data_IF_547667622315
#
_entry.id   IF_547667622315
#
_cell.length_a   1.000
_cell.length_b   1.000
_cell.length_c   1.000
_cell.angle_alpha   90.00
_cell.angle_beta   90.00
_cell.angle_gamma   90.00
#
_symmetry.space_group_name_H-M   'P 1'
#
loop_
_entity.id
_entity.type
_entity.pdbx_description
1 polymer ?
#
# COMPACT_ATOMS: atom_id res chain seq x y z
N UNK A 1 45.42 1.64 -3.61
CA UNK A 1 44.07 1.01 -3.92
C UNK A 1 44.33 -0.24 -3.36
N UNK A 2 45.65 -0.48 -3.15
CA UNK A 2 45.34 -2.53 -2.65
C UNK A 2 44.52 -2.52 -1.39
N UNK A 3 44.30 -1.85 -0.34
CA UNK A 3 44.08 -1.49 1.26
C UNK A 3 42.13 -1.05 0.26
N UNK A 4 42.14 -0.19 -0.03
CA UNK A 4 40.73 0.35 -0.62
C UNK A 4 39.37 -1.36 -1.48
N UNK A 5 40.11 -1.80 -2.33
CA UNK A 5 39.22 -3.12 -2.87
C UNK A 5 38.73 -3.77 -2.01
N UNK A 6 39.26 -4.64 -1.20
CA UNK A 6 38.84 -5.41 0.34
C UNK A 6 37.65 -4.38 0.61
N UNK A 7 37.85 -3.44 1.42
CA UNK A 7 37.08 -2.77 2.16
C UNK A 7 35.71 -2.45 1.45
N UNK A 8 35.59 -2.11 0.06
CA UNK A 8 34.75 -1.93 -1.09
C UNK A 8 34.06 -2.85 -1.45
N UNK A 9 34.31 -4.61 -1.50
CA UNK A 9 33.85 -5.77 -1.72
C UNK A 9 33.60 -6.00 -0.74
N UNK A 10 33.67 -5.63 0.75
CA UNK A 10 32.72 -6.41 2.15
C UNK A 10 31.90 -5.50 2.33
N UNK A 11 31.72 -4.26 2.23
CA UNK A 11 30.92 -3.25 2.88
C UNK A 11 30.10 -2.35 1.76
N UNK A 12 30.01 -2.62 0.33
CA UNK A 12 29.36 -1.75 -0.62
C UNK A 12 28.12 -1.55 -0.31
N UNK A 13 27.59 -2.97 -0.67
CA UNK A 13 26.24 -3.11 -0.37
C UNK A 13 25.65 -2.97 0.83
N UNK A 14 26.04 -2.74 2.25
CA UNK A 14 25.88 -2.72 3.07
C UNK A 14 25.78 -1.20 2.96
N UNK A 15 26.77 -0.40 2.64
CA UNK A 15 26.58 0.94 2.47
C UNK A 15 25.18 1.80 2.09
N UNK A 16 25.16 0.91 0.43
CA UNK A 16 24.21 1.22 -0.30
C UNK A 16 22.73 0.76 0.55
N UNK A 17 22.49 -0.28 0.84
CA UNK A 17 20.79 -0.54 2.10
C UNK A 17 21.04 0.33 3.26
N UNK A 18 22.02 0.74 4.02
CA UNK A 18 21.75 2.20 4.73
C UNK A 18 21.39 3.22 4.30
N UNK A 19 22.01 3.50 3.37
CA UNK A 19 22.21 4.94 2.67
C UNK A 19 20.45 4.94 2.11
N UNK A 20 19.35 3.65 1.60
CA UNK A 20 18.35 3.46 1.28
C UNK A 20 17.34 4.00 2.68
N UNK A 21 17.53 2.89 3.72
CA UNK A 21 16.95 3.44 4.63
C UNK A 21 16.56 4.94 5.02
N UNK A 22 17.99 5.30 4.95
CA UNK A 22 18.22 6.89 5.82
C UNK A 22 17.10 7.69 4.52
N UNK A 23 17.56 7.39 3.62
CA UNK A 23 15.88 7.93 2.44
C UNK A 23 14.71 7.47 2.88
N UNK A 24 14.60 6.44 2.73
CA UNK A 24 13.16 5.56 3.73
C UNK A 24 12.78 6.60 5.00
N UNK A 25 13.47 6.68 5.69
CA UNK A 25 12.99 6.96 7.09
C UNK A 25 12.89 8.45 6.39
N UNK A 26 13.92 9.33 6.03
CA UNK A 26 13.43 11.12 5.66
C UNK A 26 12.12 11.02 4.69
N UNK A 27 11.82 10.27 3.96
CA UNK A 27 10.89 10.41 3.02
C UNK A 27 9.33 10.09 3.70
N UNK A 28 9.53 9.58 4.35
CA UNK A 28 8.60 9.16 5.51
C UNK A 28 7.59 10.50 6.41
N UNK A 29 8.84 10.96 6.93
CA UNK A 29 9.07 11.98 7.84
C UNK A 29 8.67 13.49 7.24
N UNK A 30 8.99 13.57 5.94
CA UNK A 30 8.81 14.16 4.81
C UNK A 30 7.45 14.82 4.51
N UNK A 31 6.49 13.44 4.66
CA UNK A 31 5.53 12.90 4.18
C UNK A 31 4.03 14.05 4.39
N UNK A 32 3.59 14.68 4.54
CA UNK A 32 2.78 15.57 5.41
C UNK A 32 1.72 15.09 6.20
N UNK A 33 1.54 13.44 6.01
CA UNK A 33 0.88 13.01 6.63
C UNK A 33 0.74 12.93 8.25
N UNK A 34 2.25 13.31 8.80
CA UNK A 34 2.27 13.31 10.44
C UNK A 34 1.68 14.51 10.77
N UNK A 35 1.29 15.56 9.97
CA UNK A 35 1.11 16.64 10.64
C UNK A 35 -0.29 17.07 10.61
N UNK A 36 -1.06 16.13 9.20
CA UNK A 36 -2.47 16.13 9.80
C UNK A 36 -3.01 14.94 10.60
N UNK A 37 -2.02 14.04 11.28
CA UNK A 37 -2.64 13.22 12.01
C UNK A 37 -2.33 13.91 13.47
N UNK A 38 -1.35 14.57 13.68
CA UNK A 38 -1.37 15.21 14.83
C UNK A 38 -2.36 16.57 15.11
N UNK A 39 -3.01 17.11 14.37
CA UNK A 39 -4.13 18.01 14.45
C UNK A 39 -5.24 17.33 14.70
N UNK A 40 -5.73 16.21 13.59
CA UNK A 40 -6.91 15.16 14.04
C UNK A 40 -6.95 14.98 15.78
N UNK A 41 -5.62 14.20 16.15
CA UNK A 41 -5.34 13.73 17.17
C UNK A 41 -5.48 14.50 18.50
N UNK A 42 -5.92 15.86 17.79
CA UNK A 42 -5.86 16.77 18.93
C UNK A 42 -7.60 17.37 18.98
N UNK A 43 -8.39 16.77 17.63
CA UNK A 43 -9.89 16.74 17.76
C UNK A 43 -10.30 15.89 18.46
N UNK A 44 -11.54 16.05 19.62
CA UNK A 44 -12.04 15.14 20.13
C UNK A 44 -13.28 15.40 19.89
N UNK A 45 -13.85 15.33 18.39
CA UNK A 45 -14.91 14.66 18.49
C UNK A 45 -15.45 13.49 17.62
N UNK A 46 -16.13 12.68 18.40
CA UNK A 46 -16.34 11.04 18.01
C UNK A 46 -16.63 10.56 16.71
N UNK A 47 -16.95 11.93 15.75
CA UNK A 47 -17.22 11.49 14.00
C UNK A 47 -15.96 11.60 13.50
N UNK A 48 -15.06 12.19 14.08
CA UNK A 48 -13.16 12.34 13.51
C UNK A 48 -12.35 10.82 13.86
N UNK A 49 -11.61 10.48 13.15
CA UNK A 49 -11.01 9.35 13.01
C UNK A 49 -10.19 8.95 11.89
N UNK A 50 -9.34 8.09 12.15
CA UNK A 50 -7.82 7.99 11.34
C UNK A 50 -8.09 6.69 11.33
N UNK A 51 -8.20 5.88 10.37
CA UNK A 51 -7.40 4.67 9.43
C UNK A 51 -6.16 4.41 9.23
N UNK A 52 -5.57 3.57 9.81
CA UNK A 52 -4.12 2.96 9.46
C UNK A 52 -3.86 1.73 8.84
N UNK A 53 -2.84 1.25 8.10
CA UNK A 53 -2.63 -0.03 7.91
C UNK A 53 -1.79 -0.30 9.00
N UNK A 54 -2.39 -1.82 9.10
CA UNK A 54 -1.00 -2.90 9.92
C UNK A 54 -0.25 -2.49 10.12
N UNK A 55 0.94 -2.75 11.12
CA UNK A 55 2.67 -2.15 10.90
C UNK A 55 3.01 -3.59 10.60
N UNK A 56 2.22 -4.73 10.44
CA UNK A 56 3.27 -5.74 9.76
C UNK A 56 4.17 -5.57 8.43
N UNK A 57 3.65 -4.45 7.88
CA UNK A 57 4.40 -4.37 5.95
C UNK A 57 5.57 -3.96 6.79
N UNK A 58 6.07 -2.73 7.70
CA UNK A 58 6.79 -2.43 7.88
C UNK A 58 8.09 -3.62 8.32
N UNK A 59 7.30 -4.30 9.31
CA UNK A 59 8.46 -5.38 9.78
C UNK A 59 8.86 -6.37 8.65
N UNK A 60 7.93 -6.68 8.11
CA UNK A 60 8.09 -7.87 6.91
C UNK A 60 9.40 -7.18 5.55
N UNK A 61 9.41 -5.54 5.58
CA UNK A 61 10.09 -5.15 4.48
C UNK A 61 11.35 -5.28 5.50
N UNK A 62 11.51 -4.96 6.53
CA UNK A 62 12.71 -4.39 7.65
C UNK A 62 13.39 -6.08 7.71
N UNK A 63 12.88 -7.17 7.79
CA UNK A 63 13.29 -8.51 7.31
C UNK A 63 14.37 -8.60 6.29
N UNK A 64 12.96 -8.50 5.30
CA UNK A 64 13.54 -8.54 4.04
C UNK A 64 15.26 -8.29 3.98
N UNK A 65 15.19 -6.43 4.39
CA UNK A 65 16.02 -5.63 4.10
C UNK A 65 17.20 -6.21 4.94
N UNK A 66 17.24 -7.01 6.14
CA UNK A 66 18.27 -7.53 6.74
C UNK A 66 18.56 -8.72 6.81
N UNK A 67 17.62 -9.55 5.31
CA UNK A 67 18.18 -10.93 4.88
C UNK A 67 19.12 -10.34 3.52
N UNK A 68 18.71 -9.21 2.98
CA UNK A 68 19.45 -8.49 1.73
C UNK A 68 20.85 -8.43 1.86
N UNK A 69 21.37 -7.68 3.65
CA UNK A 69 22.25 -7.46 4.03
C UNK A 69 23.14 -8.69 4.46
N UNK A 70 22.35 -9.77 4.74
CA UNK A 70 23.41 -11.13 4.93
C UNK A 70 24.19 -12.43 3.81
N UNK A 71 22.53 -11.88 3.00
CA UNK A 71 23.16 -12.03 1.27
C UNK A 71 24.37 -11.11 1.07
N UNK A 72 24.45 -10.43 1.08
CA UNK A 72 25.57 -9.23 0.56
C UNK A 72 26.58 -9.79 1.29
N UNK A 73 27.09 -9.46 2.67
CA UNK A 73 27.49 -9.96 3.48
C UNK A 73 28.50 -11.49 3.17
N UNK A 74 27.76 -12.13 2.92
CA UNK A 74 28.14 -13.60 1.99
C UNK A 74 28.50 -13.34 0.67
N UNK A 75 27.94 -12.80 -0.11
CA UNK A 75 28.78 -12.71 -1.56
C UNK A 75 30.06 -12.04 -1.31
N UNK A 76 30.33 -10.82 -0.58
CA UNK A 76 31.50 -10.64 -0.11
C UNK A 76 32.53 -11.51 -0.05
N UNK A 77 32.02 -11.70 1.04
CA UNK A 77 33.23 -13.03 2.01
C UNK A 77 33.69 -14.16 0.80
N UNK A 78 32.85 -14.78 -0.27
CA UNK A 78 33.04 -15.72 -1.07
C UNK A 78 33.91 -14.55 -2.14
N UNK A 79 34.02 -13.51 -2.52
CA UNK A 79 34.42 -12.75 -3.06
C UNK A 79 36.25 -12.50 -3.04
N UNK A 80 36.33 -12.29 -1.15
CA UNK A 80 37.94 -11.96 -1.08
C UNK A 80 38.67 -13.25 -1.12
N UNK A 81 38.31 -14.50 -1.41
CA UNK A 81 39.35 -15.60 -2.07
C UNK A 81 39.40 -15.92 -3.70
N UNK A 82 39.02 -14.98 -4.08
CA UNK A 82 38.47 -14.83 -5.28
C UNK A 82 39.66 -13.97 -6.15
N UNK A 83 39.62 -13.73 -7.63
CA UNK A 83 40.70 -13.22 -8.84
C UNK A 83 39.99 -11.51 -8.62
N UNK A 84 40.67 -10.73 -8.83
CA UNK A 84 40.38 -9.32 -9.24
C UNK A 84 38.73 -9.35 -9.97
N UNK A 85 38.81 -10.21 -11.15
CA UNK A 85 37.64 -10.16 -12.36
C UNK A 85 36.35 -10.39 -11.30
N UNK A 86 36.24 -11.56 -10.38
CA UNK A 86 35.36 -12.15 -9.48
C UNK A 86 34.92 -10.80 -8.50
N UNK A 87 35.97 -10.51 -7.87
CA UNK A 87 35.72 -9.43 -7.02
C UNK A 87 34.61 -8.05 -7.34
N UNK A 88 35.11 -7.60 -8.97
CA UNK A 88 34.56 -6.41 -9.36
C UNK A 88 32.63 -7.44 -9.56
N UNK A 89 32.42 -8.08 -10.27
CA UNK A 89 31.27 -8.91 -10.41
C UNK A 89 30.33 -8.99 -9.20
N UNK A 90 31.47 -9.72 -7.62
CA UNK A 90 30.61 -9.57 -6.58
C UNK A 90 30.45 -8.15 -6.24
N UNK A 91 31.13 -7.12 -6.01
CA UNK A 91 30.98 -5.51 -5.84
C UNK A 91 29.56 -5.56 -6.70
N UNK A 92 29.66 -5.91 -8.13
CA UNK A 92 28.06 -5.44 -8.73
C UNK A 92 27.38 -5.99 -8.09
N UNK A 93 26.76 -7.59 -8.00
CA UNK A 93 25.95 -7.81 -7.44
C UNK A 93 25.47 -7.64 -5.95
N UNK A 94 26.44 -7.17 -5.27
CA UNK A 94 25.70 -6.81 -4.10
C UNK A 94 25.03 -5.43 -3.81
N UNK A 95 25.52 -4.69 -4.81
CA UNK A 95 24.82 -2.95 -5.33
C UNK A 95 23.56 -3.54 -5.49
N UNK A 96 22.77 -4.49 -6.26
CA UNK A 96 22.07 -4.94 -7.38
C UNK A 96 21.05 -5.66 -5.83
N UNK A 97 21.78 -6.50 -4.98
CA UNK A 97 20.82 -7.18 -4.11
C UNK A 97 20.03 -5.89 -3.17
N UNK A 98 21.36 -5.30 -2.90
CA UNK A 98 20.80 -3.66 -1.94
C UNK A 98 19.88 -2.75 -2.61
N UNK A 99 20.00 -2.84 -3.62
CA UNK A 99 18.80 -1.93 -4.56
C UNK A 99 17.39 -2.35 -4.61
N UNK A 100 17.60 -4.03 -4.76
CA UNK A 100 16.09 -4.56 -5.00
C UNK A 100 15.85 -4.45 -3.46
N UNK A 101 16.56 -5.22 -2.99
CA UNK A 101 15.82 -5.41 -0.98
C UNK A 101 15.30 -3.87 -0.48
N UNK A 102 16.50 -2.90 -0.71
CA UNK A 102 16.01 -1.63 0.01
C UNK A 102 14.99 -0.77 -0.90
N UNK A 103 14.54 -1.18 -2.05
CA UNK A 103 13.40 -0.65 -3.11
C UNK A 103 12.42 -1.41 -2.55
N UNK A 104 12.34 -2.12 -2.17
CA UNK A 104 10.75 -3.64 -1.18
C UNK A 104 10.89 -2.60 -0.36
N UNK A 105 11.39 -2.70 0.35
CA UNK A 105 11.69 -1.85 1.78
C UNK A 105 10.80 -0.89 2.08
N UNK A 106 11.78 0.08 1.12
CA UNK A 106 10.72 1.78 0.71
C UNK A 106 9.75 1.95 0.56
N UNK A 107 8.91 0.83 -0.89
CA UNK A 107 7.67 0.95 -0.89
C UNK A 107 6.87 0.23 0.12
N UNK A 108 7.25 -0.88 0.70
CA UNK A 108 6.64 -1.53 2.03
C UNK A 108 5.92 -0.26 3.04
N UNK A 109 7.06 0.28 3.74
CA UNK A 109 7.46 1.04 4.87
C UNK A 109 6.53 2.47 4.07
N UNK A 110 6.74 2.81 2.59
CA UNK A 110 5.64 3.80 2.56
C UNK A 110 4.15 3.91 2.70
N UNK A 111 3.77 2.21 2.24
CA UNK A 111 2.30 2.21 2.25
C UNK A 111 1.97 1.84 3.07
N UNK A 112 2.82 1.58 4.53
CA UNK A 112 2.30 0.91 5.51
C UNK A 112 2.29 2.33 6.73
N UNK A 113 3.21 3.09 6.61
CA UNK A 113 2.78 4.65 7.15
C UNK A 113 2.68 5.63 6.48
N UNK A 114 2.34 6.04 5.14
CA UNK A 114 1.66 6.99 4.76
C UNK A 114 0.47 6.80 3.75
N UNK A 115 0.06 5.57 3.73
CA UNK A 115 -1.09 5.21 3.10
C UNK A 115 -2.39 5.52 4.90
N UNK A 116 -3.50 6.27 4.68
CA UNK A 116 -4.24 7.10 5.28
C UNK A 116 -5.38 7.17 5.16
N UNK A 117 -6.37 7.09 5.80
CA UNK A 117 -7.99 7.46 5.49
C UNK A 117 -8.45 8.47 6.71
N UNK A 118 -8.37 9.41 6.81
CA UNK A 118 -9.20 10.26 7.73
C UNK A 118 -10.49 10.49 7.37
N UNK A 119 -11.16 10.23 8.30
CA UNK A 119 -12.76 11.14 8.14
C UNK A 119 -12.79 12.21 9.30
N UNK A 120 -13.72 13.08 8.79
CA UNK A 120 -14.03 14.13 9.80
C UNK A 120 -15.22 14.13 9.13
N UNK A 121 -16.29 13.75 10.12
CA UNK A 121 -18.10 13.62 9.88
C UNK A 121 -18.57 13.39 8.73
N UNK A 122 -18.52 14.29 7.22
CA UNK A 122 -19.36 13.52 6.25
C UNK A 122 -18.30 13.88 5.71
N UNK A 123 -16.80 14.11 5.45
CA UNK A 123 -15.80 14.11 4.48
C UNK A 123 -14.79 13.11 4.78
N UNK A 124 -14.21 12.71 3.40
CA UNK A 124 -13.45 11.16 3.81
C UNK A 124 -11.79 11.91 2.51
N UNK A 125 -10.91 11.77 3.55
CA UNK A 125 -9.21 12.41 2.57
C UNK A 125 -8.55 11.17 2.76
N UNK A 126 -8.82 10.33 1.83
CA UNK A 126 -7.74 9.08 1.33
C UNK A 126 -6.56 9.74 1.27
N UNK A 127 -5.39 9.41 2.15
CA UNK A 127 -4.03 9.89 1.65
C UNK A 127 -3.06 8.37 0.80
N UNK A 128 -3.07 8.55 -0.35
CA UNK A 128 -2.31 7.46 -0.92
C UNK A 128 -0.61 7.46 -0.84
N UNK A 129 -0.06 5.95 -0.93
CA UNK A 129 1.73 6.35 -0.56
C UNK A 129 2.18 7.04 -1.40
N UNK A 130 1.67 7.50 -2.47
CA UNK A 130 2.21 8.34 -3.20
C UNK A 130 1.43 9.55 -3.53
N UNK A 131 1.65 10.52 -4.32
CA UNK A 131 0.79 11.54 -4.52
C UNK A 131 0.08 12.49 -3.95
N UNK A 132 -1.31 13.13 -4.44
CA UNK A 132 -2.24 13.86 -3.63
C UNK A 132 -2.95 13.20 -3.39
N UNK A 133 -3.36 13.91 -1.96
CA UNK A 133 -4.69 13.53 -1.41
C UNK A 133 -6.52 13.09 -2.33
N UNK A 134 -7.07 12.47 -2.08
CA UNK A 134 -7.71 12.94 -2.73
C UNK A 134 -9.21 12.66 -1.70
N UNK A 135 -10.09 14.17 -2.04
CA UNK A 135 -10.93 14.16 -0.46
C UNK A 135 -12.29 14.17 -1.55
N UNK A 136 -13.08 13.69 -0.69
CA UNK A 136 -15.07 13.45 -0.79
C UNK A 136 -15.70 13.05 0.18
N UNK A 137 -16.72 13.10 0.09
CA UNK A 137 -18.03 13.57 0.88
C UNK A 137 -18.66 12.02 0.95
N UNK A 138 -19.12 11.41 1.73
CA UNK A 138 -19.78 9.93 1.82
C UNK A 138 -21.33 10.54 0.66
N UNK A 139 -21.58 11.08 0.64
CA UNK A 139 -22.68 11.60 -0.60
C UNK A 139 -22.32 11.63 -1.24
N UNK A 140 -21.16 12.14 -1.93
CA UNK A 140 -20.38 12.06 -3.04
C UNK A 140 -19.88 10.81 -3.99
N UNK A 141 -20.02 9.24 -2.78
CA UNK A 141 -19.52 8.00 -3.44
C UNK A 141 -20.78 7.68 -4.42
N UNK A 142 -19.98 7.24 -5.55
CA UNK A 142 -20.88 6.43 -6.49
C UNK A 142 -21.07 5.29 -6.75
N UNK A 143 -19.99 4.78 -6.41
CA UNK A 143 -20.24 3.29 -5.92
C UNK A 143 -19.48 2.65 -4.97
N UNK A 144 -19.65 1.51 -4.20
CA UNK A 144 -18.79 0.97 -2.99
C UNK A 144 -18.60 -0.61 -3.46
N UNK A 145 -17.74 -1.20 -3.85
CA UNK A 145 -17.13 -2.52 -4.28
C UNK A 145 -17.15 -3.19 -2.97
N UNK A 146 -17.98 -4.07 -2.49
CA UNK A 146 -17.31 -4.89 -1.33
C UNK A 146 -16.74 -6.29 -2.01
N UNK A 147 -15.67 -6.76 -1.28
CA UNK A 147 -14.95 -7.84 -2.09
C UNK A 147 -15.54 -9.35 -0.60
N UNK A 148 -15.57 -9.85 -1.33
CA UNK A 148 -16.03 -11.43 -0.56
C UNK A 148 -17.41 -11.59 0.78
N UNK A 149 -17.96 -10.42 0.52
CA UNK A 149 -19.05 -10.32 1.43
C UNK A 149 -20.30 -9.16 0.51
N UNK A 150 -21.30 -9.35 1.15
CA UNK A 150 -22.96 -8.80 0.65
C UNK A 150 -22.74 -7.10 1.36
N UNK A 151 -22.38 -7.50 2.54
CA UNK A 151 -22.39 -6.36 3.63
C UNK A 151 -20.86 -5.41 3.76
N UNK A 152 -20.55 -4.13 4.19
CA UNK A 152 -19.26 -3.80 4.29
C UNK A 152 -18.55 -4.10 5.18
N UNK A 153 -19.06 -4.26 6.63
CA UNK A 153 -18.80 -4.71 7.75
C UNK A 153 -18.18 -6.31 7.75
N UNK A 154 -18.53 -6.75 6.91
CA UNK A 154 -17.92 -7.87 6.82
C UNK A 154 -16.98 -8.66 5.64
N UNK A 155 -17.04 -7.60 4.80
CA UNK A 155 -16.15 -7.62 3.73
C UNK A 155 -14.62 -7.50 3.86
N UNK A 156 -13.82 -8.30 2.95
CA UNK A 156 -12.35 -8.16 3.51
C UNK A 156 -11.94 -7.03 2.86
N UNK A 157 -12.36 -6.40 1.96
CA UNK A 157 -12.14 -4.68 1.59
C UNK A 157 -12.86 -4.10 0.81
N UNK A 158 -13.27 -2.29 0.98
CA UNK A 158 -14.03 -1.71 0.04
C UNK A 158 -13.38 -0.74 -0.94
N UNK A 159 -13.59 -1.38 -2.37
CA UNK A 159 -13.20 -0.58 -2.81
C UNK A 159 -13.96 0.86 -3.05
N UNK A 160 -13.88 2.09 -3.03
CA UNK A 160 -14.94 3.62 -2.90
C UNK A 160 -14.28 4.01 -4.51
N UNK A 161 -15.56 4.75 -5.27
CA UNK A 161 -14.74 5.28 -6.17
C UNK A 161 -16.22 6.23 -6.13
N UNK A 162 -15.82 7.69 -6.16
CA UNK A 162 -16.12 8.80 -6.11
C UNK A 162 -17.04 9.69 -7.44
N UNK A 163 -17.45 10.27 -7.45
CA UNK A 163 -18.63 10.82 -8.39
C UNK A 163 -17.62 11.50 -9.12
N UNK A 164 -16.29 12.60 -8.13
CA UNK A 164 -15.29 13.20 -9.23
C UNK A 164 -14.07 12.47 -9.75
N UNK A 165 -14.44 11.63 -9.92
CA UNK A 165 -13.33 10.10 -10.18
C UNK A 165 -12.26 9.56 -9.13
N UNK A 166 -11.38 8.94 -9.77
CA UNK A 166 -10.15 7.61 -8.88
C UNK A 166 -10.84 7.03 -8.26
N UNK A 167 -10.01 6.57 -7.37
CA UNK A 167 -10.76 5.02 -6.84
C UNK A 167 -9.99 5.19 -5.64
N UNK A 168 -10.30 4.31 -4.14
CA UNK A 168 -9.47 3.86 -2.93
C UNK A 168 -10.05 3.05 -2.74
N UNK A 169 -8.69 1.62 -1.92
CA UNK A 169 -9.27 0.76 -1.51
C UNK A 169 -9.48 0.95 -0.01
N UNK A 170 -9.89 0.43 0.63
CA UNK A 170 -10.13 0.36 2.31
C UNK A 170 -10.22 -1.23 2.82
N UNK A 171 -9.28 -1.66 3.51
CA UNK A 171 -8.78 -3.01 4.04
C UNK A 171 -9.43 -3.27 5.40
N UNK A 172 -9.72 -5.01 5.65
CA UNK A 172 -10.56 -4.62 7.03
C UNK A 172 -9.57 -5.12 7.99
N UNK A 173 -8.01 -4.85 8.02
CA UNK A 173 -6.90 -4.93 8.53
C UNK A 173 -6.63 -3.31 8.76
N UNK A 174 -6.87 -2.36 8.31
CA UNK A 174 -6.97 -1.26 8.76
C UNK A 174 -7.85 -0.53 10.02
N UNK A 175 -7.10 0.10 11.37
CA UNK A 175 -7.49 0.82 12.30
C UNK A 175 -9.19 1.37 11.87
N UNK A 176 -9.94 0.89 12.57
CA UNK A 176 -11.46 1.79 12.77
C UNK A 176 -12.03 1.36 11.30
N UNK A 177 -11.81 -0.04 10.97
CA UNK A 177 -12.17 0.04 9.63
C UNK A 177 -13.47 -0.64 9.45
N UNK A 178 -14.20 -1.02 10.97
CA UNK A 178 -15.85 -1.56 11.52
C UNK A 178 -16.47 -0.11 11.32
N UNK A 179 -16.05 0.91 12.25
CA UNK A 179 -16.48 2.30 12.05
C UNK A 179 -17.05 3.03 11.14
N UNK A 180 -16.23 2.85 10.08
CA UNK A 180 -16.16 2.80 8.66
C UNK A 180 -16.82 2.50 7.49
N UNK A 181 -17.19 1.20 7.46
CA UNK A 181 -18.67 0.16 7.33
C UNK A 181 -19.31 0.42 7.55
N UNK A 182 -19.64 0.88 8.83
CA UNK A 182 -21.03 0.90 9.41
C UNK A 182 -20.91 2.00 8.66
N UNK A 183 -20.22 3.28 8.89
CA UNK A 183 -20.76 4.65 8.28
C UNK A 183 -20.90 5.11 6.84
N UNK A 184 -20.75 3.92 5.68
CA UNK A 184 -20.74 3.31 4.73
C UNK A 184 -21.95 3.21 4.34
N UNK A 185 -22.44 2.29 4.79
CA UNK A 185 -23.76 1.71 5.08
C UNK A 185 -25.06 2.51 5.46
N UNK A 186 -24.87 3.31 6.21
CA UNK A 186 -25.69 4.49 6.94
C UNK A 186 -26.04 5.17 5.45
N UNK A 187 -24.18 5.73 5.29
CA UNK A 187 -24.77 7.33 4.90
C UNK A 187 -24.48 7.05 3.47
N UNK A 188 -24.18 6.05 2.89
CA UNK A 188 -23.94 6.26 0.99
C UNK A 188 -25.09 5.59 1.04
N UNK A 189 -26.04 6.02 -0.09
CA UNK A 189 -27.04 5.46 -0.63
C UNK A 189 -26.95 4.45 -1.99
N UNK A 190 -26.49 3.49 -1.75
CA UNK A 190 -25.88 2.66 -2.91
C UNK A 190 -27.35 2.70 -4.30
N UNK A 191 -27.11 2.88 -5.35
CA UNK A 191 -28.04 2.81 -6.15
C UNK A 191 -28.35 1.22 -5.97
N UNK A 192 -29.71 0.48 -5.87
CA UNK A 192 -29.94 -0.57 -5.75
C UNK A 192 -29.62 -1.90 -7.16
N UNK A 193 -28.41 -1.95 -7.20
CA UNK A 193 -28.00 -2.79 -8.73
C UNK A 193 -28.90 -3.87 -8.71
N UNK A 194 -29.47 -4.28 -7.88
CA UNK A 194 -30.86 -6.14 -8.39
C UNK A 194 -31.90 -5.29 -9.13
N UNK A 195 -32.04 -4.45 -9.63
CA UNK A 195 -32.57 -4.11 -10.12
C UNK A 195 -32.33 -3.97 -12.18
N UNK A 196 -31.23 -4.32 -12.13
CA UNK A 196 -30.94 -4.11 -13.45
C UNK A 196 -30.66 -5.50 -14.13
N UNK A 197 -30.84 -6.35 -13.15
CA UNK A 197 -31.14 -8.10 -14.01
C UNK A 197 -31.77 -8.46 -14.48
N UNK A 198 -32.32 -7.51 -15.14
CA UNK A 198 -33.97 -7.75 -16.18
C UNK A 198 -33.37 -8.63 -17.00
N UNK A 199 -34.24 -10.00 -16.35
CA UNK A 199 -34.06 -10.98 -17.90
C UNK A 199 -33.93 -10.89 -18.75
N UNK A 200 -33.47 -10.83 -20.08
CA UNK A 200 -33.86 -10.69 -21.26
C UNK A 200 -35.05 -11.62 -21.49
N UNK A 201 -36.67 -11.50 -22.07
CA UNK A 201 -37.61 -12.77 -22.01
C UNK A 201 -37.01 -13.47 -23.46
N UNK A 202 -36.62 -14.93 -23.00
CA UNK A 202 -36.57 -16.09 -24.13
C UNK A 202 -37.30 -15.66 -25.47
N UNK A 203 -36.89 -15.04 -26.63
CA UNK A 203 -37.77 -14.94 -27.39
C UNK A 203 -38.32 -16.66 -28.07
N UNK A 204 -39.55 -16.55 -27.40
CA UNK A 204 -40.36 -17.72 -28.01
C UNK A 204 -40.30 -18.33 -29.64
N UNK A 205 -39.40 -19.13 -30.14
CA UNK A 205 -39.42 -19.75 -31.31
C UNK A 205 -40.72 -20.23 -31.24
N UNK A 206 -41.11 -19.38 -32.29
CA UNK A 206 -42.92 -20.19 -32.91
C UNK A 206 -42.36 -21.33 -33.64
N UNK A 207 -42.10 -22.55 -33.79
CA UNK A 207 -42.09 -23.93 -34.85
C UNK A 207 -43.42 -23.46 -36.06
N UNK A 208 -43.37 -22.83 -36.90
CA UNK A 208 -43.67 -22.95 -38.05
C UNK A 208 -43.97 -24.19 -38.70
N UNK A 209 -44.78 -25.34 -38.36
CA UNK A 209 -44.84 -26.50 -39.27
C UNK A 209 -45.56 -26.14 -40.66
N UNK A 210 -45.27 -26.29 -41.77
CA UNK A 210 -45.83 -26.38 -42.88
C UNK A 210 -46.05 -27.78 -43.27
N UNK A 211 -46.89 -28.14 -43.55
CA UNK A 211 -47.49 -29.13 -44.39
C UNK A 211 -47.18 -29.12 -45.90
#
# INVERSE_FOLDING_TARGET
MEAILPFLIKWSGVFVSVLLLLISIISTATAGVTRYEKKMAKDKDPSHYIMRNAMSGVFIGFSILLLGCVIEIFIGWLALKSDTQRQLIAIAAEILVALITGLIFFFMQRKALCERVFVEGNTIRYQASFGKPEITAFDQIRTVKKENSEDAIHAKSLTIRPNAGGRFKVKNTMTNYMKFAEQIERDVKLPDLTKKRGRKPASEETDETND
#
